data_IF_438995193923
#
_entry.id   IF_438995193923
#
_cell.length_a   1.000
_cell.length_b   1.000
_cell.length_c   1.000
_cell.angle_alpha   90.00
_cell.angle_beta   90.00
_cell.angle_gamma   90.00
#
_symmetry.space_group_name_H-M   'P 1'
#
loop_
_entity.id
_entity.type
_entity.pdbx_description
1 polymer ?
#
# COMPACT_ATOMS: atom_id res chain seq x y z
N UNK A 1 29.87 40.95 0.14
CA UNK A 1 30.51 40.44 -0.96
C UNK A 1 31.54 39.22 -0.52
N UNK A 2 31.10 38.27 0.22
CA UNK A 2 31.41 37.80 1.42
C UNK A 2 33.37 36.89 0.63
N UNK A 3 34.56 37.72 1.13
CA UNK A 3 35.54 36.82 0.49
C UNK A 3 35.46 35.19 1.42
N UNK A 4 35.55 34.22 0.65
CA UNK A 4 35.00 32.83 1.01
C UNK A 4 36.74 32.66 1.53
N UNK A 5 37.35 33.39 1.38
CA UNK A 5 38.96 33.82 2.25
C UNK A 5 39.68 31.85 2.06
N UNK A 6 40.34 31.60 3.31
CA UNK A 6 41.13 30.62 3.29
C UNK A 6 40.51 29.46 4.03
N UNK A 7 39.10 29.39 4.17
CA UNK A 7 38.16 28.41 4.49
C UNK A 7 37.22 27.69 3.71
N UNK A 8 37.12 28.84 2.54
CA UNK A 8 36.21 27.71 1.43
C UNK A 8 36.89 27.22 0.64
N UNK A 9 38.58 28.01 0.32
CA UNK A 9 39.28 27.29 -0.60
C UNK A 9 40.19 25.94 0.40
N UNK A 10 40.24 25.74 1.61
CA UNK A 10 39.98 24.41 2.42
C UNK A 10 39.13 23.45 1.94
N UNK A 11 37.80 24.06 1.98
CA UNK A 11 36.98 23.09 2.58
C UNK A 11 36.64 22.74 0.96
N UNK A 12 36.49 23.92 -0.76
CA UNK A 12 37.08 23.19 -1.76
C UNK A 12 37.82 21.62 -2.46
N UNK A 13 39.12 22.18 -1.49
CA UNK A 13 40.27 20.38 -1.57
C UNK A 13 39.24 19.71 -1.17
N UNK A 14 38.80 19.77 0.50
CA UNK A 14 38.52 18.55 1.20
C UNK A 14 37.39 18.29 0.20
N UNK A 15 36.67 18.60 -0.69
CA UNK A 15 35.05 18.62 -1.51
C UNK A 15 36.03 17.81 -3.05
N UNK A 16 36.98 18.12 -3.45
CA UNK A 16 37.48 17.49 -4.45
C UNK A 16 37.64 15.77 -3.92
N UNK A 17 38.65 15.86 -2.79
CA UNK A 17 39.17 14.66 -2.44
C UNK A 17 38.28 13.80 -2.14
N UNK A 18 36.78 14.10 -1.25
CA UNK A 18 36.21 13.46 -0.68
C UNK A 18 35.13 12.59 -1.06
N UNK A 19 34.43 13.65 -2.23
CA UNK A 19 33.10 13.08 -2.34
C UNK A 19 32.89 11.96 -3.82
N UNK A 20 33.97 11.64 -4.47
CA UNK A 20 34.16 10.71 -4.89
C UNK A 20 34.97 10.18 -4.81
N UNK A 21 35.32 8.21 -5.61
CA UNK A 21 36.60 7.72 -5.32
C UNK A 21 37.08 7.94 -6.60
N UNK A 22 36.70 8.36 -7.43
CA UNK A 22 37.53 7.79 -9.18
C UNK A 22 38.02 9.72 -9.65
N UNK A 23 38.95 9.35 -10.29
CA UNK A 23 39.27 10.58 -10.25
C UNK A 23 38.76 11.38 -11.37
N UNK A 24 38.23 10.07 -12.96
CA UNK A 24 37.35 10.97 -13.69
C UNK A 24 35.75 11.13 -13.17
N UNK A 25 35.33 10.44 -12.30
CA UNK A 25 33.94 10.72 -11.84
C UNK A 25 34.07 12.64 -10.71
N UNK A 26 35.05 12.47 -10.08
CA UNK A 26 35.77 14.11 -9.44
C UNK A 26 35.62 14.70 -10.71
N UNK A 27 36.51 15.17 -11.75
CA UNK A 27 36.52 15.94 -12.74
C UNK A 27 34.86 16.17 -13.44
N UNK A 28 33.79 15.13 -13.81
CA UNK A 28 32.49 14.86 -14.81
C UNK A 28 31.61 15.71 -13.26
N UNK A 29 31.63 15.25 -12.34
CA UNK A 29 30.43 15.59 -10.85
C UNK A 29 30.82 17.04 -9.96
N UNK A 30 32.28 16.93 -10.04
CA UNK A 30 32.80 18.19 -9.41
C UNK A 30 33.19 19.43 -10.15
N UNK A 31 34.63 19.11 -10.66
CA UNK A 31 34.95 20.12 -10.98
C UNK A 31 34.35 20.98 -12.84
N UNK A 32 33.72 19.69 -13.35
CA UNK A 32 32.83 21.02 -14.15
C UNK A 32 32.15 21.08 -14.37
N UNK A 33 30.83 20.68 -13.59
CA UNK A 33 30.12 21.72 -12.93
C UNK A 33 30.28 23.08 -12.16
N UNK A 34 31.42 23.08 -11.60
CA UNK A 34 32.15 24.60 -10.77
C UNK A 34 32.40 24.97 -11.90
N UNK A 35 32.32 25.31 -13.55
CA UNK A 35 32.85 26.02 -14.56
C UNK A 35 34.38 25.52 -14.46
N UNK A 36 35.25 24.67 -13.97
CA UNK A 36 36.56 24.63 -14.33
C UNK A 36 36.89 23.77 -15.38
N UNK A 37 37.79 24.60 -16.49
CA UNK A 37 37.93 23.88 -17.76
C UNK A 37 38.76 23.16 -17.35
N UNK A 38 38.66 21.76 -18.56
CA UNK A 38 39.24 21.09 -18.95
C UNK A 38 40.75 20.58 -19.06
N UNK A 39 41.27 21.81 -19.31
CA UNK A 39 42.50 22.26 -19.19
C UNK A 39 43.66 22.07 -17.95
N UNK A 40 42.49 22.59 -17.43
CA UNK A 40 43.27 22.74 -16.11
C UNK A 40 43.43 21.22 -15.08
N UNK A 41 42.84 20.71 -15.33
CA UNK A 41 42.36 19.27 -14.52
C UNK A 41 43.16 18.21 -15.60
N UNK A 42 42.94 18.10 -16.73
CA UNK A 42 42.60 16.94 -17.59
C UNK A 42 44.90 16.85 -17.45
N UNK A 43 45.34 18.12 -17.39
CA UNK A 43 46.87 17.54 -17.56
C UNK A 43 47.53 16.48 -15.45
N UNK A 44 46.79 17.23 -15.10
CA UNK A 44 46.90 16.79 -13.14
C UNK A 44 46.56 15.30 -12.95
N UNK A 45 45.53 14.76 -13.36
CA UNK A 45 44.61 13.35 -14.01
C UNK A 45 45.33 12.53 -14.09
N UNK A 46 46.76 12.91 -14.66
CA UNK A 46 47.47 11.74 -15.13
C UNK A 46 49.01 11.95 -14.12
N UNK A 47 49.36 12.83 -13.74
CA UNK A 47 50.06 13.50 -13.12
C UNK A 47 50.90 12.75 -11.89
N UNK A 48 52.42 12.35 -12.33
CA UNK A 48 53.09 11.43 -11.08
C UNK A 48 54.16 12.43 -10.02
N UNK A 49 53.96 11.48 -8.78
CA UNK A 49 54.34 12.69 -8.09
C UNK A 49 56.22 12.46 -8.33
N UNK A 50 56.51 13.85 -8.13
CA UNK A 50 58.03 13.65 -8.40
C UNK A 50 59.21 12.76 -7.73
N UNK A 51 58.83 12.87 -5.99
CA UNK A 51 59.50 11.99 -5.16
C UNK A 51 59.07 10.44 -4.78
N UNK A 52 58.00 10.19 -5.30
CA UNK A 52 57.38 8.64 -4.86
C UNK A 52 57.41 7.85 -6.23
N UNK A 53 57.05 8.56 -7.53
CA UNK A 53 57.03 7.79 -9.11
C UNK A 53 55.64 7.62 -9.35
N UNK A 54 55.19 7.52 -7.68
CA UNK A 54 53.59 7.13 -8.05
C UNK A 54 52.78 8.19 -8.65
N UNK A 55 51.30 7.75 -9.33
CA UNK A 55 50.19 8.56 -9.37
C UNK A 55 49.42 9.52 -8.12
N UNK A 56 49.78 10.67 -8.36
CA UNK A 56 49.11 11.64 -7.46
C UNK A 56 47.87 11.65 -7.24
N UNK A 57 47.58 11.51 -5.35
CA UNK A 57 45.82 11.41 -5.51
C UNK A 57 45.15 12.33 -5.43
N UNK A 58 43.82 12.56 -5.18
CA UNK A 58 42.69 13.92 -5.48
C UNK A 58 43.13 14.86 -4.40
N UNK A 59 43.52 14.30 -2.88
CA UNK A 59 44.08 15.54 -1.88
C UNK A 59 45.68 16.09 -2.55
N UNK A 60 46.77 15.38 -3.52
CA UNK A 60 47.45 16.30 -4.17
C UNK A 60 47.22 16.95 -5.23
N UNK A 61 46.89 16.46 -6.08
CA UNK A 61 46.20 17.14 -7.61
C UNK A 61 44.89 18.72 -6.81
N UNK A 62 44.18 18.17 -5.87
CA UNK A 62 43.20 18.96 -5.47
C UNK A 62 44.05 20.71 -5.11
N UNK A 63 44.69 20.78 -4.67
CA UNK A 63 45.41 22.26 -4.14
C UNK A 63 46.42 22.73 -5.71
N UNK A 64 47.06 21.96 -6.59
CA UNK A 64 47.07 22.37 -7.74
C UNK A 64 46.48 22.95 -8.95
N UNK A 65 44.81 22.34 -8.66
CA UNK A 65 43.70 22.83 -9.70
C UNK A 65 43.39 24.25 -9.30
N UNK A 66 43.57 24.41 -7.87
CA UNK A 66 43.32 25.59 -7.43
C UNK A 66 43.89 26.55 -7.81
N UNK A 67 45.07 26.20 -7.28
CA UNK A 67 45.55 27.15 -7.61
C UNK A 67 45.89 28.26 -8.94
N UNK A 68 46.01 27.22 -10.23
CA UNK A 68 45.62 27.37 -11.46
C UNK A 68 44.78 28.66 -11.68
N UNK A 69 43.38 27.61 -11.12
CA UNK A 69 42.33 28.88 -11.04
C UNK A 69 42.54 29.85 -10.70
N UNK A 70 42.96 30.02 -9.69
CA UNK A 70 43.86 31.58 -8.52
C UNK A 70 44.08 32.10 -9.81
N UNK A 71 45.46 31.92 -10.33
CA UNK A 71 45.96 32.42 -11.56
C UNK A 71 45.34 33.14 -12.27
N UNK A 72 44.40 32.50 -12.91
CA UNK A 72 43.31 33.17 -14.09
C UNK A 72 42.27 34.15 -13.69
N UNK A 73 42.34 34.44 -12.14
CA UNK A 73 41.36 35.35 -11.80
C UNK A 73 39.97 35.11 -11.39
N UNK A 74 39.57 33.82 -11.47
CA UNK A 74 38.41 33.17 -11.40
C UNK A 74 38.05 32.37 -9.98
N UNK A 75 38.90 33.08 -9.06
CA UNK A 75 39.14 32.25 -7.57
C UNK A 75 38.05 31.99 -6.97
N UNK A 76 37.26 33.35 -6.55
CA UNK A 76 36.06 33.22 -5.97
C UNK A 76 35.05 32.72 -6.20
N UNK A 77 34.69 32.86 -7.64
CA UNK A 77 33.36 32.16 -8.25
C UNK A 77 33.77 30.01 -8.65
N UNK A 78 34.80 29.89 -8.71
CA UNK A 78 35.10 28.45 -9.00
C UNK A 78 35.51 27.96 -7.62
N UNK A 79 35.76 28.28 -6.57
CA UNK A 79 35.41 28.26 -5.08
C UNK A 79 33.81 27.92 -4.38
N UNK A 80 33.26 28.89 -4.69
CA UNK A 80 31.79 28.93 -4.46
C UNK A 80 31.57 28.09 -5.52
N UNK A 81 31.40 27.86 -6.54
CA UNK A 81 30.29 26.83 -7.22
C UNK A 81 30.86 25.43 -7.02
N UNK A 82 32.12 25.04 -6.36
CA UNK A 82 32.64 24.03 -6.06
C UNK A 82 31.85 23.47 -4.76
N UNK A 83 31.50 24.30 -3.98
CA UNK A 83 31.04 24.47 -2.75
C UNK A 83 29.08 24.23 -2.43
N UNK A 84 29.14 25.07 -4.00
CA UNK A 84 27.49 24.60 -4.60
C UNK A 84 27.20 23.31 -4.98
N UNK A 85 27.92 22.83 -5.83
CA UNK A 85 27.40 21.22 -5.95
C UNK A 85 28.05 20.85 -4.85
N UNK A 86 29.27 20.75 -3.55
CA UNK A 86 29.23 19.56 -2.71
C UNK A 86 27.18 20.11 -1.69
N UNK A 87 27.18 21.27 -1.56
CA UNK A 87 26.39 21.63 -0.70
C UNK A 87 24.92 20.64 -1.37
N UNK A 88 24.36 20.39 -2.60
CA UNK A 88 23.50 19.62 -3.30
C UNK A 88 24.12 18.08 -3.32
N UNK A 89 24.63 17.67 -2.92
CA UNK A 89 25.27 16.90 -3.26
C UNK A 89 24.55 15.13 -2.70
N UNK A 90 24.07 14.09 -3.30
CA UNK A 90 23.27 13.17 -2.61
C UNK A 90 23.84 12.04 -3.22
N UNK A 91 24.79 11.77 -3.63
CA UNK A 91 25.72 10.75 -4.05
C UNK A 91 26.46 9.81 -3.22
N UNK A 92 26.31 10.03 -2.11
CA UNK A 92 27.73 9.09 -1.38
C UNK A 92 28.10 8.36 -1.39
N UNK A 93 27.30 7.18 -2.12
CA UNK A 93 27.79 6.10 -2.37
C UNK A 93 29.14 6.12 -3.46
N UNK A 94 29.33 7.29 -3.70
CA UNK A 94 30.20 7.07 -4.83
C UNK A 94 31.56 7.16 -3.66
N UNK A 95 31.39 7.53 -2.98
CA UNK A 95 32.64 8.18 -2.17
C UNK A 95 33.27 7.02 -1.72
N UNK A 96 35.08 7.39 -1.12
CA UNK A 96 35.86 5.65 -0.74
C UNK A 96 35.06 6.04 0.79
N UNK A 97 34.26 6.89 1.43
CA UNK A 97 34.35 7.12 3.08
C UNK A 97 33.12 7.81 2.75
N UNK A 98 31.96 7.15 3.13
CA UNK A 98 30.36 7.76 2.84
C UNK A 98 30.43 8.72 4.20
N UNK A 99 30.94 8.68 5.46
CA UNK A 99 30.79 8.87 6.83
C UNK A 99 31.86 10.80 6.78
N UNK A 100 32.95 10.67 5.81
CA UNK A 100 33.70 11.55 5.55
C UNK A 100 32.68 12.72 4.54
N UNK A 101 32.33 11.99 3.69
CA UNK A 101 31.96 12.66 2.15
C UNK A 101 30.24 14.02 3.00
N UNK A 102 29.54 13.11 3.44
CA UNK A 102 28.65 13.56 4.48
C UNK A 102 29.01 14.70 5.18
N UNK A 103 30.31 14.80 6.15
CA UNK A 103 30.82 15.80 6.79
C UNK A 103 31.17 16.52 5.70
N UNK A 104 31.70 16.20 4.70
CA UNK A 104 32.30 17.09 3.72
C UNK A 104 30.80 18.42 3.32
N UNK A 105 29.91 17.71 3.05
CA UNK A 105 28.53 17.95 2.85
C UNK A 105 27.60 19.10 3.66
N UNK A 106 27.93 18.80 4.74
CA UNK A 106 27.67 19.50 5.97
C UNK A 106 28.17 21.08 6.22
N UNK A 107 29.61 20.13 5.86
CA UNK A 107 29.95 21.96 6.26
C UNK A 107 30.07 22.66 4.93
N UNK A 108 30.19 22.11 3.45
CA UNK A 108 29.37 23.16 2.61
C UNK A 108 28.03 23.79 2.67
N UNK A 109 26.84 23.02 3.36
CA UNK A 109 25.83 23.75 3.51
C UNK A 109 25.67 24.36 4.55
N UNK A 110 26.42 24.65 5.52
CA UNK A 110 26.70 25.36 6.80
C UNK A 110 27.33 27.13 5.68
N UNK A 111 28.64 26.52 5.22
CA UNK A 111 29.24 27.48 4.62
C UNK A 111 28.38 28.47 4.00
N UNK A 112 27.52 28.00 3.06
CA UNK A 112 26.40 28.60 2.55
C UNK A 112 25.09 29.04 2.62
N UNK A 113 24.97 29.09 4.41
CA UNK A 113 23.55 28.89 5.17
C UNK A 113 22.29 28.26 3.94
N UNK A 114 22.61 27.12 3.71
CA UNK A 114 21.41 26.46 3.03
C UNK A 114 20.94 25.03 3.90
N UNK A 115 21.20 24.69 5.25
CA UNK A 115 21.09 23.51 5.84
C UNK A 115 20.05 23.47 5.95
N UNK A 116 19.05 24.77 6.07
CA UNK A 116 17.15 24.22 6.42
C UNK A 116 16.84 23.87 5.43
N UNK A 117 17.06 24.83 4.44
CA UNK A 117 16.51 24.78 3.10
C UNK A 117 16.99 23.15 2.72
N UNK A 118 17.84 22.62 2.33
CA UNK A 118 18.52 21.18 2.11
C UNK A 118 17.49 20.26 3.01
N UNK A 119 17.34 20.47 4.51
CA UNK A 119 17.02 19.19 5.21
C UNK A 119 15.02 19.47 4.69
N UNK A 120 14.75 20.42 4.99
CA UNK A 120 13.44 20.40 4.24
C UNK A 120 12.66 19.29 3.00
N UNK A 121 13.90 20.05 2.15
CA UNK A 121 13.63 19.23 0.26
C UNK A 121 14.18 17.63 0.77
N UNK A 122 15.36 17.28 1.54
CA UNK A 122 14.87 15.78 1.82
C UNK A 122 14.12 15.37 2.36
N UNK A 123 13.87 15.91 3.24
CA UNK A 123 12.44 15.79 4.40
C UNK A 123 10.68 15.43 3.19
N UNK A 124 10.89 16.19 2.33
CA UNK A 124 9.67 16.12 1.73
C UNK A 124 9.83 15.04 0.27
N UNK A 125 11.03 14.82 0.13
CA UNK A 125 11.42 13.76 -1.03
C UNK A 125 11.10 12.45 -0.21
N UNK A 126 11.71 12.41 1.19
CA UNK A 126 10.99 11.43 1.63
C UNK A 126 9.72 10.75 1.71
N UNK A 127 8.71 11.95 2.45
CA UNK A 127 7.50 12.09 2.47
C UNK A 127 6.53 11.80 0.63
N UNK A 128 7.32 12.28 0.16
CA UNK A 128 6.65 11.95 -1.22
C UNK A 128 6.95 10.44 -1.89
N UNK A 129 8.55 9.55 -1.64
CA UNK A 129 8.83 8.22 -1.78
C UNK A 129 7.76 7.36 -1.00
N UNK A 130 7.55 7.71 0.42
CA UNK A 130 6.61 7.25 1.28
C UNK A 130 4.72 7.02 0.76
N UNK A 131 4.76 8.17 0.35
CA UNK A 131 3.76 8.23 -0.53
C UNK A 131 3.30 7.30 -1.70
N UNK A 132 4.23 7.24 -2.67
CA UNK A 132 4.08 6.43 -3.38
C UNK A 132 4.48 5.15 -3.41
N UNK A 133 4.64 4.45 -2.61
CA UNK A 133 5.11 3.73 -1.96
C UNK A 133 4.16 2.90 -1.16
N UNK A 134 3.60 3.11 -0.43
CA UNK A 134 1.65 3.23 0.17
C UNK A 134 0.81 2.68 -0.78
N UNK A 135 0.98 4.12 -2.07
CA UNK A 135 -0.23 4.30 -3.48
C UNK A 135 0.35 2.63 -3.88
N UNK A 136 1.42 2.47 -4.11
CA UNK A 136 2.06 1.06 -4.77
C UNK A 136 1.37 0.01 -4.00
N UNK A 137 1.43 -0.37 -3.15
CA UNK A 137 1.03 -1.31 -2.31
C UNK A 137 -0.29 -1.08 -2.06
N UNK A 138 -1.47 -0.34 -1.65
CA UNK A 138 -2.78 -0.16 -2.48
C UNK A 138 -3.30 -0.84 -3.72
N UNK A 139 -2.61 -0.33 -4.72
CA UNK A 139 -2.41 -1.07 -5.86
C UNK A 139 -2.53 -2.26 -5.64
N UNK A 140 -1.04 -2.76 -5.84
CA UNK A 140 -0.98 -4.16 -6.06
C UNK A 140 -1.89 -5.28 -5.01
N UNK A 141 -2.43 -4.60 -3.87
CA UNK A 141 -3.64 -5.16 -3.42
C UNK A 141 -4.68 -4.87 -3.67
N UNK A 142 -5.27 -4.21 -4.29
CA UNK A 142 -6.40 -3.62 -5.02
C UNK A 142 -6.77 -5.05 -6.27
N UNK A 143 -5.40 -4.70 -7.22
CA UNK A 143 -5.23 -5.88 -8.61
C UNK A 143 -5.59 -7.44 -7.42
N UNK A 144 -4.79 -7.88 -6.26
CA UNK A 144 -5.06 -9.32 -6.18
C UNK A 144 -6.34 -9.31 -5.66
N UNK A 145 -7.35 -8.46 -4.82
CA UNK A 145 -8.55 -8.66 -4.17
C UNK A 145 -9.27 -8.86 -5.97
N UNK A 146 -9.04 -8.01 -6.86
CA UNK A 146 -9.92 -8.02 -8.02
C UNK A 146 -9.75 -9.37 -8.75
N UNK A 147 -8.64 -9.81 -8.89
CA UNK A 147 -8.34 -11.04 -9.36
C UNK A 147 -8.91 -12.36 -8.16
N UNK A 148 -8.97 -12.10 -7.36
CA UNK A 148 -9.15 -13.58 -6.90
C UNK A 148 -11.31 -12.98 -6.54
N UNK A 149 -11.61 -11.83 -6.96
CA UNK A 149 -13.29 -11.66 -6.90
C UNK A 149 -13.80 -11.99 -8.36
N UNK A 150 -12.84 -11.67 -9.58
CA UNK A 150 -13.22 -12.66 -10.37
C UNK A 150 -13.21 -14.34 -10.57
N UNK A 151 -12.11 -14.75 -9.62
CA UNK A 151 -12.27 -16.13 -9.45
C UNK A 151 -13.63 -16.78 -9.35
N UNK A 152 -13.59 -15.61 -7.90
CA UNK A 152 -15.33 -16.50 -7.42
C UNK A 152 -16.06 -15.97 -8.27
N UNK A 153 -16.41 -15.39 -9.06
CA UNK A 153 -17.11 -15.17 -9.83
C UNK A 153 -17.58 -16.05 -10.79
N UNK A 154 -16.32 -16.25 -11.70
CA UNK A 154 -16.07 -17.32 -12.18
C UNK A 154 -16.61 -18.76 -11.56
N UNK A 155 -16.68 -18.99 -11.00
CA UNK A 155 -16.87 -19.98 -10.03
C UNK A 155 -18.21 -20.29 -9.83
N UNK A 156 -19.04 -19.17 -9.58
CA UNK A 156 -20.18 -18.95 -9.07
C UNK A 156 -21.38 -18.83 -10.44
N UNK A 157 -20.68 -18.82 -11.72
CA UNK A 157 -21.65 -18.70 -12.87
C UNK A 157 -21.63 -20.00 -13.12
N UNK A 158 -20.59 -20.49 -13.00
CA UNK A 158 -19.99 -22.27 -13.28
C UNK A 158 -21.13 -22.94 -12.99
N UNK A 159 -21.28 -22.71 -11.05
CA UNK A 159 -22.01 -23.44 -10.05
C UNK A 159 -23.86 -23.10 -10.48
N UNK A 160 -24.00 -21.88 -11.25
CA UNK A 160 -25.24 -21.60 -11.27
C UNK A 160 -26.03 -22.67 -12.71
N UNK A 161 -25.03 -22.63 -13.60
CA UNK A 161 -25.31 -24.06 -14.76
C UNK A 161 -24.98 -25.34 -14.89
N UNK A 162 -24.80 -25.95 -13.03
CA UNK A 162 -24.62 -27.00 -12.93
C UNK A 162 -25.89 -27.79 -12.43
N UNK A 163 -26.11 -29.14 -12.97
CA UNK A 163 -27.37 -29.95 -12.61
C UNK A 163 -26.89 -30.36 -11.51
N UNK A 164 -25.93 -30.85 -10.51
CA UNK A 164 -25.44 -31.34 -9.46
C UNK A 164 -25.94 -30.81 -8.13
N UNK A 165 -27.19 -30.51 -7.57
CA UNK A 165 -27.46 -29.72 -6.49
C UNK A 165 -26.57 -29.99 -5.58
N UNK A 166 -26.57 -31.36 -5.24
CA UNK A 166 -25.39 -31.57 -3.64
C UNK A 166 -23.84 -30.95 -4.03
N UNK A 167 -23.27 -30.95 -5.60
CA UNK A 167 -22.60 -30.48 -5.62
C UNK A 167 -22.16 -28.61 -5.42
N UNK A 168 -23.26 -27.75 -6.13
CA UNK A 168 -23.80 -26.61 -5.74
C UNK A 168 -24.08 -25.95 -4.51
N UNK A 169 -24.34 -26.85 -3.75
CA UNK A 169 -24.54 -27.01 -1.72
C UNK A 169 -23.33 -26.55 -1.01
N UNK A 170 -22.68 -27.52 -1.57
CA UNK A 170 -21.21 -27.72 -1.35
C UNK A 170 -20.36 -26.51 -1.82
N UNK A 171 -20.07 -26.70 -2.96
CA UNK A 171 -19.29 -25.70 -3.45
C UNK A 171 -19.74 -24.01 -3.14
N UNK A 172 -20.89 -23.63 -3.11
CA UNK A 172 -21.73 -22.22 -2.24
C UNK A 172 -20.73 -22.17 -1.07
N UNK A 173 -20.51 -22.87 0.25
CA UNK A 173 -20.06 -22.91 1.22
C UNK A 173 -18.72 -22.37 1.22
N UNK A 174 -18.10 -23.21 0.43
CA UNK A 174 -16.35 -23.05 -0.09
C UNK A 174 -16.65 -21.37 -0.35
N UNK A 175 -17.09 -21.52 -1.68
CA UNK A 175 -17.09 -19.96 -2.09
C UNK A 175 -17.02 -18.81 -1.08
N UNK A 176 -18.35 -18.78 -0.49
CA UNK A 176 -18.77 -18.07 0.89
C UNK A 176 -17.30 -17.53 2.05
N UNK A 177 -16.79 -19.32 2.32
CA UNK A 177 -15.64 -18.91 3.02
C UNK A 177 -14.51 -18.21 2.42
N UNK A 178 -13.90 -18.35 1.27
CA UNK A 178 -13.41 -18.24 0.66
C UNK A 178 -13.47 -15.94 0.70
N UNK A 179 -15.09 -15.67 0.00
CA UNK A 179 -15.43 -14.73 -0.27
C UNK A 179 -15.15 -13.89 1.16
N UNK A 180 -15.78 -14.20 2.43
CA UNK A 180 -15.56 -13.48 3.43
C UNK A 180 -13.85 -13.57 4.35
N UNK A 181 -13.47 -14.53 3.67
CA UNK A 181 -11.94 -14.06 3.70
C UNK A 181 -11.25 -13.42 2.72
N UNK A 182 -11.88 -13.24 1.52
CA UNK A 182 -10.68 -12.34 0.67
C UNK A 182 -11.70 -10.74 1.35
N UNK A 183 -12.36 -10.27 1.81
CA UNK A 183 -12.56 -9.23 2.86
C UNK A 183 -12.19 -9.28 4.03
N UNK A 184 -11.65 -10.28 4.72
CA UNK A 184 -10.69 -9.85 5.49
C UNK A 184 -11.70 -10.34 7.15
N UNK A 185 -13.15 -10.68 6.79
CA UNK A 185 -14.39 -11.13 7.86
C UNK A 185 -13.61 -12.03 8.56
N UNK A 186 -13.37 -12.15 10.11
CA UNK A 186 -12.83 -13.61 10.72
C UNK A 186 -14.31 -14.83 10.31
N UNK A 187 -13.61 -15.35 9.78
CA UNK A 187 -14.85 -16.91 9.23
C UNK A 187 -14.47 -18.12 10.43
N UNK A 188 -15.46 -18.26 10.61
CA UNK A 188 -15.82 -19.93 11.09
C UNK A 188 -15.97 -21.13 10.02
N UNK A 189 -15.22 -21.85 9.43
CA UNK A 189 -15.78 -22.70 8.01
C UNK A 189 -17.18 -23.87 9.30
N UNK A 190 -17.94 -24.54 8.32
CA UNK A 190 -18.84 -25.35 8.83
C UNK A 190 -18.33 -26.20 9.64
N UNK A 191 -19.44 -26.38 10.99
CA UNK A 191 -19.36 -26.85 12.43
C UNK A 191 -20.33 -27.18 12.66
N UNK A 192 -20.21 -28.48 13.91
CA UNK A 192 -21.02 -28.27 14.59
C UNK A 192 -21.48 -28.17 16.32
N UNK A 193 -22.50 -28.22 16.32
CA UNK A 193 -22.93 -28.10 18.22
C UNK A 193 -23.37 -29.37 18.98
N UNK A 194 -23.53 -29.34 20.16
CA UNK A 194 -23.88 -30.64 20.67
C UNK A 194 -23.97 -32.06 20.23
N UNK A 195 -22.51 -32.28 20.49
CA UNK A 195 -22.34 -33.54 19.98
C UNK A 195 -22.75 -34.14 18.87
N UNK A 196 -22.97 -33.02 17.86
CA UNK A 196 -23.31 -33.03 16.57
C UNK A 196 -24.85 -33.31 15.75
N UNK A 197 -25.86 -32.59 16.74
CA UNK A 197 -26.83 -32.68 16.90
C UNK A 197 -27.64 -31.19 16.16
N UNK A 198 -26.80 -30.06 15.60
CA UNK A 198 -26.95 -28.88 15.17
C UNK A 198 -25.78 -28.51 14.44
N UNK A 199 -25.63 -28.58 12.61
CA UNK A 199 -25.00 -28.09 11.90
C UNK A 199 -24.95 -26.73 11.43
N UNK A 200 -23.95 -26.21 11.49
CA UNK A 200 -24.16 -25.13 10.83
C UNK A 200 -22.87 -24.75 9.27
N UNK A 201 -23.76 -24.40 8.52
CA UNK A 201 -22.75 -23.94 7.20
C UNK A 201 -21.44 -23.21 7.14
N UNK A 202 -21.60 -22.14 8.22
CA UNK A 202 -20.31 -21.14 8.53
C UNK A 202 -20.74 -20.35 9.73
N UNK A 203 -19.98 -19.08 9.92
CA UNK A 203 -19.75 -18.08 10.56
C UNK A 203 -18.76 -17.20 10.25
N UNK A 204 -19.42 -15.89 10.50
CA UNK A 204 -18.32 -14.76 10.73
C UNK A 204 -18.58 -14.04 11.66
N UNK A 205 -17.21 -13.02 11.93
CA UNK A 205 -17.45 -11.75 13.01
C UNK A 205 -17.52 -10.54 12.14
N UNK A 206 -18.77 -9.65 12.02
CA UNK A 206 -17.98 -8.03 11.44
C UNK A 206 -19.01 -7.22 12.80
N UNK A 207 -18.28 -6.18 13.15
CA UNK A 207 -18.68 -4.79 14.26
C UNK A 207 -18.77 -5.61 15.56
N UNK A 208 -17.93 -6.52 16.04
CA UNK A 208 -18.85 -7.12 17.68
C UNK A 208 -19.40 -8.22 17.67
N UNK A 209 -20.27 -8.36 16.52
CA UNK A 209 -21.33 -9.73 16.61
C UNK A 209 -20.89 -10.69 15.24
N UNK A 210 -21.58 -11.92 16.11
CA UNK A 210 -21.36 -13.50 15.11
C UNK A 210 -22.29 -13.76 14.25
N UNK A 211 -21.87 -13.89 13.16
CA UNK A 211 -23.28 -14.10 12.27
C UNK A 211 -23.37 -15.63 11.64
N UNK A 212 -23.98 -16.52 12.17
CA UNK A 212 -24.13 -18.13 11.53
C UNK A 212 -25.02 -18.12 10.23
N UNK A 213 -24.29 -18.55 9.02
CA UNK A 213 -24.75 -18.37 8.15
C UNK A 213 -25.42 -20.07 7.76
N UNK A 214 -26.36 -19.66 6.92
CA UNK A 214 -27.23 -20.90 5.97
C UNK A 214 -27.07 -20.56 4.80
N UNK A 215 -26.52 -20.99 4.01
CA UNK A 215 -27.09 -21.57 2.33
C UNK A 215 -27.49 -21.83 1.54
N UNK A 216 -28.23 -22.12 0.93
CA UNK A 216 -28.91 -22.45 0.05
C UNK A 216 -29.16 -22.34 -1.38
N UNK A 217 -28.92 -23.50 -2.34
CA UNK A 217 -29.19 -23.07 -3.52
C UNK A 217 -30.44 -24.51 -3.87
N UNK A 218 -31.22 -24.19 -4.06
CA UNK A 218 -32.42 -25.08 -3.99
C UNK A 218 -33.38 -24.47 -5.18
N UNK A 219 -34.09 -25.25 -6.65
CA UNK A 219 -34.61 -25.09 -7.67
C UNK A 219 -35.77 -23.63 -7.15
N UNK A 220 -36.91 -24.76 -5.92
CA UNK A 220 -37.93 -23.98 -5.59
C UNK A 220 -37.78 -22.96 -4.46
N UNK A 221 -38.24 -21.69 -4.50
CA UNK A 221 -38.43 -20.97 -3.63
C UNK A 221 -38.50 -21.34 -2.42
N UNK A 222 -37.24 -20.79 -0.99
CA UNK A 222 -38.08 -20.84 -0.03
C UNK A 222 -38.94 -20.54 0.99
N UNK A 223 -39.75 -21.04 1.74
CA UNK A 223 -40.66 -20.93 2.44
C UNK A 223 -40.08 -20.21 3.87
N UNK A 224 -41.17 -19.97 5.14
CA UNK A 224 -40.31 -19.53 6.54
C UNK A 224 -39.97 -21.05 6.81
N UNK A 225 -40.47 -22.11 6.79
CA UNK A 225 -40.06 -22.92 7.49
C UNK A 225 -38.90 -23.91 7.32
N UNK A 226 -38.19 -23.32 6.16
CA UNK A 226 -37.08 -23.37 5.50
C UNK A 226 -36.28 -22.30 6.60
N UNK A 227 -35.93 -21.67 7.13
CA UNK A 227 -35.39 -20.62 8.40
C UNK A 227 -35.51 -20.99 9.56
N UNK A 228 -36.46 -21.48 10.02
CA UNK A 228 -37.15 -22.01 10.99
C UNK A 228 -35.95 -22.39 11.67
N UNK A 229 -35.21 -23.60 10.87
CA UNK A 229 -33.37 -24.05 11.31
C UNK A 229 -33.07 -23.14 12.10
N UNK A 230 -32.26 -22.07 10.88
CA UNK A 230 -31.43 -21.21 11.46
C UNK A 230 -31.89 -20.00 12.54
N UNK A 231 -33.15 -19.37 12.47
CA UNK A 231 -33.81 -18.93 13.41
C UNK A 231 -33.47 -19.75 15.14
N UNK A 232 -33.72 -20.97 15.36
CA UNK A 232 -33.82 -21.77 16.33
C UNK A 232 -32.19 -21.81 16.32
N UNK A 233 -30.96 -21.87 15.67
CA UNK A 233 -29.95 -21.82 16.29
C UNK A 233 -29.35 -20.66 16.72
N UNK A 234 -29.97 -19.58 16.33
CA UNK A 234 -29.77 -18.07 16.99
C UNK A 234 -30.03 -18.25 18.09
N UNK A 235 -31.35 -18.10 18.63
CA UNK A 235 -31.98 -18.35 19.58
C UNK A 235 -31.09 -18.89 20.37
N UNK A 236 -30.84 -20.06 20.36
CA UNK A 236 -29.67 -20.89 21.29
C UNK A 236 -28.47 -20.47 21.51
N UNK A 237 -28.28 -19.25 20.92
CA UNK A 237 -26.82 -18.80 20.51
C UNK A 237 -26.49 -17.64 21.14
N UNK A 238 -25.57 -17.29 21.89
CA UNK A 238 -24.94 -16.08 22.83
C UNK A 238 -26.07 -14.75 22.42
N UNK A 239 -26.62 -13.80 22.93
CA UNK A 239 -26.91 -12.64 22.93
C UNK A 239 -26.53 -12.14 21.51
N UNK A 240 -25.25 -12.22 21.11
CA UNK A 240 -24.54 -11.19 20.32
C UNK A 240 -24.43 -12.18 18.85
N UNK A 241 -25.27 -13.14 18.74
CA UNK A 241 -25.48 -13.85 17.63
C UNK A 241 -26.48 -13.70 16.42
N UNK A 242 -26.44 -13.15 14.95
CA UNK A 242 -27.35 -13.11 14.20
C UNK A 242 -27.18 -14.22 13.26
N UNK A 243 -28.17 -14.07 12.37
CA UNK A 243 -28.23 -14.94 11.29
C UNK A 243 -28.59 -14.41 10.34
N UNK A 244 -27.16 -14.78 9.05
CA UNK A 244 -27.31 -14.47 7.93
C UNK A 244 -28.05 -15.94 7.02
N UNK A 245 -29.32 -15.44 6.30
CA UNK A 245 -29.76 -16.53 5.38
C UNK A 245 -29.56 -16.10 4.17
N UNK A 246 -28.28 -17.45 3.56
CA UNK A 246 -28.88 -17.03 1.55
C UNK A 246 -29.18 -17.95 1.00
N UNK A 247 -30.18 -17.59 -0.11
CA UNK A 247 -30.78 -18.36 -0.88
C UNK A 247 -30.76 -17.92 -2.40
N UNK A 248 -29.61 -18.49 -3.11
CA UNK A 248 -29.31 -18.28 -4.02
C UNK A 248 -30.86 -18.12 -5.09
N UNK A 249 -31.82 -18.67 -4.76
CA UNK A 249 -32.83 -19.13 -5.63
C UNK A 249 -34.08 -17.44 -5.04
N UNK A 250 -33.67 -17.26 -4.20
CA UNK A 250 -34.73 -16.38 -3.36
C UNK A 250 -35.76 -17.44 -2.42
N UNK A 251 -36.71 -16.49 -1.59
CA UNK A 251 -37.91 -17.04 -0.73
C UNK A 251 -38.81 -16.37 -1.55
N UNK A 252 -40.17 -16.97 -0.68
CA UNK A 252 -41.35 -16.34 -1.07
C UNK A 252 -41.94 -15.54 -0.70
N UNK A 253 -42.99 -14.77 -1.38
CA UNK A 253 -42.99 -13.05 -0.73
C UNK A 253 -43.54 -12.93 0.69
N UNK A 254 -44.08 -14.16 1.55
CA UNK A 254 -44.37 -13.89 2.50
C UNK A 254 -43.20 -14.00 3.45
N UNK A 255 -42.24 -14.68 3.37
CA UNK A 255 -41.14 -14.56 4.43
C UNK A 255 -40.55 -13.41 4.86
N UNK A 256 -40.12 -12.31 4.38
CA UNK A 256 -39.87 -10.99 4.77
C UNK A 256 -41.01 -10.85 5.61
N UNK A 257 -42.06 -10.52 5.33
CA UNK A 257 -43.49 -9.59 6.25
C UNK A 257 -43.81 -11.04 7.66
N UNK A 258 -43.50 -12.48 7.44
CA UNK A 258 -43.29 -13.43 8.31
C UNK A 258 -42.11 -12.68 9.29
N UNK A 259 -40.76 -12.61 9.26
CA UNK A 259 -39.81 -12.39 9.85
C UNK A 259 -39.53 -11.03 10.41
N UNK A 260 -40.37 -10.19 9.86
CA UNK A 260 -40.98 -9.32 10.78
C UNK A 260 -41.32 -9.19 11.67
N UNK A 261 -42.09 -10.60 11.67
CA UNK A 261 -43.03 -10.68 12.94
C UNK A 261 -42.13 -10.93 14.06
N UNK A 262 -40.93 -11.25 14.01
CA UNK A 262 -40.20 -12.03 15.20
C UNK A 262 -39.52 -10.89 15.58
N UNK A 263 -39.76 -10.70 17.00
CA UNK A 263 -39.33 -9.95 17.84
C UNK A 263 -37.78 -9.26 18.14
N UNK A 264 -37.19 -10.36 18.06
CA UNK A 264 -36.29 -10.59 18.11
C UNK A 264 -34.86 -9.68 17.20
N UNK A 265 -35.69 -9.55 15.66
CA UNK A 265 -34.86 -9.20 14.70
C UNK A 265 -33.68 -9.55 13.77
N UNK A 266 -33.57 -10.67 14.10
CA UNK A 266 -32.03 -11.78 14.19
C UNK A 266 -31.68 -12.26 12.93
N UNK A 267 -32.48 -12.50 11.77
CA UNK A 267 -31.88 -12.50 10.58
C UNK A 267 -32.12 -11.79 9.43
N UNK A 268 -31.07 -11.81 8.82
CA UNK A 268 -30.37 -11.02 7.50
C UNK A 268 -31.01 -12.08 6.30
N UNK A 269 -31.44 -11.31 4.95
CA UNK A 269 -31.61 -12.03 4.20
C UNK A 269 -30.57 -11.56 2.89
N UNK A 270 -30.23 -12.42 2.19
CA UNK A 270 -29.24 -12.33 1.16
C UNK A 270 -29.90 -13.21 0.18
N UNK A 271 -29.88 -13.05 -1.29
CA UNK A 271 -30.28 -13.86 -2.15
C UNK A 271 -28.98 -13.72 -3.52
N UNK A 272 -29.29 -14.53 -4.36
CA UNK A 272 -27.91 -14.72 -5.73
C UNK A 272 -27.84 -13.39 -6.25
N UNK A 273 -28.64 -12.65 -6.12
CA UNK A 273 -28.67 -11.42 -6.84
C UNK A 273 -27.34 -10.65 -6.33
N UNK A 274 -28.22 -10.17 -4.93
CA UNK A 274 -27.16 -9.74 -3.73
C UNK A 274 -25.64 -10.33 -4.23
N UNK A 275 -25.41 -11.67 -3.68
CA UNK A 275 -24.24 -12.52 -3.74
C UNK A 275 -23.38 -12.30 -5.50
N UNK A 276 -23.99 -11.79 -6.10
CA UNK A 276 -23.42 -11.94 -7.86
C UNK A 276 -22.57 -10.40 -7.99
N UNK A 277 -23.77 -9.14 -7.37
CA UNK A 277 -23.65 -7.77 -7.03
C UNK A 277 -22.02 -7.64 -6.45
N UNK A 278 -21.92 -8.58 -5.23
CA UNK A 278 -20.87 -8.47 -4.44
C UNK A 278 -19.42 -9.07 -5.01
N UNK A 279 -19.74 -10.47 -5.47
CA UNK A 279 -18.86 -10.72 -6.27
C UNK A 279 -18.02 -10.45 -7.73
N UNK A 280 -18.62 -9.72 -8.45
CA UNK A 280 -18.75 -8.90 -9.85
C UNK A 280 -18.20 -7.12 -9.09
N UNK A 281 -17.67 -6.94 -7.50
CA UNK A 281 -17.73 -5.62 -7.09
C UNK A 281 -18.13 -4.45 -7.35
N UNK A 282 -19.15 -4.88 -7.60
CA UNK A 282 -19.98 -3.73 -7.56
C UNK A 282 -20.69 -3.01 -6.22
N UNK A 283 -20.68 -3.79 -5.47
CA UNK A 283 -21.03 -3.49 -4.02
C UNK A 283 -19.41 -3.82 -3.37
N UNK A 284 -19.00 -3.25 -1.90
CA UNK A 284 -18.23 -3.76 -0.98
C UNK A 284 -18.80 -4.81 -0.15
N UNK A 285 -18.91 -6.11 0.23
CA UNK A 285 -19.22 -6.92 1.09
C UNK A 285 -19.76 -6.40 2.71
N UNK A 286 -18.52 -5.58 3.07
CA UNK A 286 -18.68 -5.15 4.29
C UNK A 286 -20.10 -4.28 4.60
N UNK A 287 -19.19 -2.89 3.81
CA UNK A 287 -20.61 -1.47 3.32
C UNK A 287 -22.22 -2.38 3.17
N UNK A 288 -22.62 -2.88 2.01
CA UNK A 288 -23.34 -3.58 2.04
C UNK A 288 -23.89 -4.60 2.66
N UNK A 289 -23.26 -5.43 3.94
CA UNK A 289 -23.89 -6.29 4.78
C UNK A 289 -24.37 -5.23 6.03
N UNK A 290 -23.10 -4.50 6.22
CA UNK A 290 -23.46 -3.75 6.97
C UNK A 290 -24.72 -2.97 6.59
N UNK A 291 -25.30 -2.40 6.07
CA UNK A 291 -26.19 -1.26 5.58
C UNK A 291 -27.42 -2.71 5.42
N UNK A 292 -27.50 -3.82 4.91
CA UNK A 292 -28.56 -4.85 5.46
C UNK A 292 -29.31 -4.82 7.05
N UNK A 293 -27.85 -5.02 7.57
CA UNK A 293 -28.00 -4.86 9.39
C UNK A 293 -28.89 -3.32 9.63
N UNK A 294 -27.84 -2.40 9.42
CA UNK A 294 -29.27 -1.35 9.37
C UNK A 294 -30.12 -1.22 8.88
N UNK A 295 -30.63 -1.95 8.08
CA UNK A 295 -31.96 -1.69 7.49
C UNK A 295 -33.06 -2.62 8.08
N UNK A 296 -32.28 -3.82 8.63
CA UNK A 296 -33.04 -5.02 9.79
C UNK A 296 -33.87 -3.61 10.90
N UNK A 297 -32.24 -3.54 11.17
CA UNK A 297 -32.49 -2.62 12.99
C UNK A 297 -33.08 -1.49 13.44
N UNK A 298 -33.11 -0.75 12.20
CA UNK A 298 -33.36 1.02 12.05
C UNK A 298 -34.94 0.70 11.24
N UNK A 299 -35.52 -0.20 9.70
CA UNK A 299 -36.48 -0.19 9.64
C UNK A 299 -36.91 -1.69 9.87
N UNK A 300 -36.99 -2.65 10.84
CA UNK A 300 -37.30 -3.66 10.75
C UNK A 300 -38.06 -4.52 9.33
N UNK A 301 -36.83 -4.41 8.38
CA UNK A 301 -36.89 -5.05 7.59
C UNK A 301 -35.53 -5.61 6.87
N UNK A 302 -35.98 -7.36 7.22
CA UNK A 302 -35.10 -8.09 7.21
C UNK A 302 -34.42 -8.62 5.55
N UNK A 303 -34.53 -7.56 4.50
CA UNK A 303 -34.06 -8.05 3.01
C UNK A 303 -33.76 -6.08 2.55
N UNK A 304 -32.67 -6.30 2.41
CA UNK A 304 -32.36 -4.57 1.58
C UNK A 304 -31.66 -5.40 0.30
N UNK A 305 -31.98 -5.50 -0.92
CA UNK A 305 -31.37 -5.75 -2.20
C UNK A 305 -30.45 -5.14 -2.37
N UNK A 306 -29.27 -5.60 -2.88
CA UNK A 306 -28.41 -5.15 -3.94
C UNK A 306 -28.75 -3.94 -4.44
N UNK A 307 -30.07 -4.18 -5.74
CA UNK A 307 -30.46 -3.08 -6.17
C UNK A 307 -30.68 -1.59 -5.12
N UNK A 308 -31.93 -1.61 -4.73
CA UNK A 308 -32.06 -0.43 -4.12
C UNK A 308 -30.50 0.06 -2.62
N UNK A 309 -29.86 -1.02 -2.50
CA UNK A 309 -28.27 -0.01 -1.68
C UNK A 309 -27.87 0.78 -2.83
N UNK A 310 -27.41 0.31 -3.92
CA UNK A 310 -27.09 0.89 -5.12
C UNK A 310 -27.62 2.63 -5.77
N UNK A 311 -28.75 2.57 -5.65
CA UNK A 311 -29.94 3.60 -5.49
C UNK A 311 -29.26 4.51 -4.81
N UNK A 312 -29.04 3.85 -3.44
CA UNK A 312 -28.74 4.79 -2.21
C UNK A 312 -27.59 5.65 -2.54
N UNK A 313 -26.46 5.41 -3.27
CA UNK A 313 -25.13 5.39 -3.19
C UNK A 313 -24.95 6.39 -4.09
N UNK A 314 -26.21 6.32 -5.27
CA UNK A 314 -25.98 7.55 -6.48
C UNK A 314 -26.77 8.97 -5.86
#
# INVERSE_FOLDING_TARGET
MDDLGTEGRRLAIEIIATLVHIKSTMAELILKPAGISADVYRPLLYKRDESSGRMMSKRQIAPLILDVVTQSGACDASVRMIIEVAAQWSSFHLANDEYAARATVQKARELLGTIEVMEAREAKQRELARKEELARMERERAELIKKQSELLLMMFDDLAVSDDPHRRGYLLQDLLNRLFDLHQLPVTKSFTRNEGGEQIDGAFRMEGWHYLVECRWRKKLDDIRNLDGLQGQVGRSGKQAMGLYLSINGWSDNVPSLLKQNPDKNIVLMDGYDLRTVLSRQADLQEFFLAKVTHLNLKSEPFLSAKVFMDILE
#
